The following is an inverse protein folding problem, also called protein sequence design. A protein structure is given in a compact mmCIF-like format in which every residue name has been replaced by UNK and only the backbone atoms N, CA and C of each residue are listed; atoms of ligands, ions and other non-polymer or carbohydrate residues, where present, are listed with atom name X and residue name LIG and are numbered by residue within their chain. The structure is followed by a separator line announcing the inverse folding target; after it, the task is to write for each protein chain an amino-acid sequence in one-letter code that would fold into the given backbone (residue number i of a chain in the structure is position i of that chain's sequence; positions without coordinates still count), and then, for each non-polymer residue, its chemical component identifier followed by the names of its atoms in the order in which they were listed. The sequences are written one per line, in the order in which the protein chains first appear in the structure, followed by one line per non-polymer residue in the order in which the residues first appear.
data_IF_430991576763
#
_entry.id   IF_430991576763
#
_cell.length_a   1.000
_cell.length_b   1.000
_cell.length_c   1.000
_cell.angle_alpha   90.00
_cell.angle_beta   90.00
_cell.angle_gamma   90.00
#
_symmetry.space_group_name_H-M   'P 1'
#
loop_
_entity.id
_entity.type
_entity.pdbx_description
1 polymer ?
#
# COMPACT_ATOMS: atom_id res chain seq x y z
N UNK A 1 20.47 -14.98 26.52
CA UNK A 1 19.88 -14.08 25.92
C UNK A 1 18.17 -13.88 26.03
N UNK A 2 17.94 -12.41 26.46
CA UNK A 2 16.66 -12.57 27.12
C UNK A 2 15.41 -13.00 26.02
N UNK A 3 14.56 -13.56 26.17
CA UNK A 3 13.67 -13.91 25.09
C UNK A 3 12.77 -12.63 25.18
N UNK A 4 12.62 -12.11 23.94
CA UNK A 4 11.36 -11.49 23.33
C UNK A 4 10.51 -12.06 23.06
N UNK A 5 9.41 -11.48 24.29
CA UNK A 5 8.03 -11.61 24.51
C UNK A 5 6.93 -10.80 24.04
N UNK A 6 7.52 -9.41 23.51
CA UNK A 6 6.85 -8.22 23.33
C UNK A 6 7.32 -7.30 22.04
N UNK A 7 6.86 -7.85 21.05
CA UNK A 7 7.18 -6.63 20.12
C UNK A 7 6.29 -5.69 19.57
N UNK A 8 6.28 -4.43 19.60
CA UNK A 8 5.64 -3.34 18.68
C UNK A 8 6.30 -3.25 17.05
N UNK A 9 5.38 -2.90 16.68
CA UNK A 9 5.81 -2.66 14.89
C UNK A 9 4.74 -1.20 14.88
N UNK A 10 5.57 -0.20 14.29
CA UNK A 10 4.97 1.13 13.86
C UNK A 10 4.81 1.24 12.33
N UNK A 11 3.99 1.69 12.25
CA UNK A 11 3.26 1.88 10.54
C UNK A 11 2.05 2.51 10.66
N UNK A 12 2.45 3.75 10.26
CA UNK A 12 1.38 4.82 10.43
C UNK A 12 0.31 5.15 8.97
N UNK A 13 1.40 5.14 8.08
CA UNK A 13 0.91 5.84 6.65
C UNK A 13 0.41 5.33 5.92
N UNK A 14 0.22 5.36 4.44
CA UNK A 14 -0.94 5.34 3.58
C UNK A 14 -0.97 3.62 2.98
N UNK A 15 -1.99 3.76 2.20
CA UNK A 15 -2.25 2.33 2.09
C UNK A 15 -0.90 1.42 0.77
N UNK A 16 -0.34 2.02 0.03
CA UNK A 16 0.81 1.85 -0.89
C UNK A 16 1.89 1.51 0.10
N UNK A 17 2.48 2.30 1.10
CA UNK A 17 2.95 2.18 2.30
C UNK A 17 2.90 0.85 3.46
N UNK A 18 1.68 0.74 3.59
CA UNK A 18 1.17 -0.63 4.20
C UNK A 18 1.73 -2.33 3.67
N UNK A 19 1.16 -1.60 2.76
CA UNK A 19 1.11 -2.90 1.50
C UNK A 19 2.14 -3.05 1.22
N UNK A 20 3.33 -2.02 0.87
CA UNK A 20 4.81 -2.20 1.07
C UNK A 20 5.75 -2.85 2.17
N UNK A 21 5.12 -2.76 3.54
CA UNK A 21 5.29 -2.98 4.43
C UNK A 21 5.39 -4.72 5.13
N UNK A 22 4.50 -5.13 4.26
CA UNK A 22 4.01 -6.67 4.17
C UNK A 22 5.11 -7.42 4.47
N UNK A 23 6.27 -7.57 3.98
CA UNK A 23 7.24 -8.40 3.81
C UNK A 23 8.48 -7.82 5.10
N UNK A 24 7.83 -6.98 5.24
CA UNK A 24 8.46 -6.38 6.28
C UNK A 24 8.32 -7.01 7.81
N UNK A 25 6.96 -6.78 7.90
CA UNK A 25 5.75 -7.52 9.07
C UNK A 25 6.19 -9.49 8.87
N UNK A 26 6.12 -9.84 7.90
CA UNK A 26 6.40 -11.09 7.88
C UNK A 26 7.49 -11.02 8.31
N UNK A 27 8.86 -10.86 7.76
CA UNK A 27 9.83 -11.10 8.57
C UNK A 27 10.07 -11.23 9.92
N UNK A 28 9.69 -9.77 10.48
CA UNK A 28 9.53 -9.21 12.05
C UNK A 28 8.56 -10.65 12.54
N UNK A 29 7.37 -11.63 12.21
CA UNK A 29 6.96 -12.52 12.54
C UNK A 29 8.09 -13.61 12.54
N UNK A 30 8.37 -13.75 11.54
CA UNK A 30 9.06 -15.02 11.35
C UNK A 30 10.58 -15.38 12.73
N UNK A 31 11.26 -14.12 12.88
CA UNK A 31 12.15 -14.17 13.69
C UNK A 31 11.19 -13.65 15.04
N UNK A 32 10.30 -13.36 15.24
CA UNK A 32 9.69 -13.48 16.87
C UNK A 32 8.56 -14.12 16.75
N UNK A 33 8.55 -15.78 16.36
CA UNK A 33 7.31 -16.24 16.32
C UNK A 33 7.06 -16.58 17.45
N UNK A 34 6.55 -16.80 18.09
CA UNK A 34 6.49 -16.78 19.56
C UNK A 34 6.07 -15.53 20.67
N UNK A 35 6.33 -14.50 19.97
CA UNK A 35 6.30 -12.64 20.69
C UNK A 35 4.60 -12.28 20.23
N UNK A 36 4.20 -12.07 21.27
CA UNK A 36 2.96 -11.31 21.05
C UNK A 36 3.73 -10.29 20.28
N UNK A 37 3.25 -9.81 18.78
CA UNK A 37 3.12 -8.57 18.00
C UNK A 37 2.34 -7.38 18.39
N UNK A 38 2.19 -6.56 18.24
CA UNK A 38 1.04 -5.48 18.33
C UNK A 38 1.79 -4.85 16.90
N UNK A 39 0.62 -4.17 16.29
CA UNK A 39 0.97 -3.32 15.16
C UNK A 39 0.11 -1.69 15.82
N UNK A 40 0.80 -0.87 15.78
CA UNK A 40 0.37 0.63 15.97
C UNK A 40 0.16 1.39 14.92
N UNK A 41 -0.72 1.18 14.55
CA UNK A 41 -1.44 2.11 13.09
C UNK A 41 -2.62 3.65 12.82
N UNK A 42 -2.92 3.04 12.07
CA UNK A 42 -4.20 4.48 11.54
C UNK A 42 -5.37 3.76 11.58
N UNK A 43 -6.35 4.47 12.49
CA UNK A 43 -8.20 3.58 11.43
C UNK A 43 -8.79 3.23 10.52
N UNK A 44 -7.69 3.97 8.91
CA UNK A 44 -7.86 3.52 8.08
C UNK A 44 -7.70 2.36 7.71
N UNK A 45 -6.54 1.65 8.12
CA UNK A 45 -5.35 0.40 7.90
C UNK A 45 -5.98 -0.29 9.15
N UNK A 46 -6.46 -0.30 9.96
CA UNK A 46 -6.41 -1.30 11.23
C UNK A 46 -7.43 -2.46 10.75
N UNK A 47 -8.62 -2.72 9.98
CA UNK A 47 -8.90 -3.64 9.13
C UNK A 47 -8.64 -4.69 8.71
N UNK A 48 -7.76 -4.03 7.16
CA UNK A 48 -6.36 -4.61 6.69
C UNK A 48 -5.46 -5.27 7.45
N UNK A 49 -4.97 -5.01 8.44
CA UNK A 49 -3.80 -5.33 9.33
C UNK A 49 -4.52 -6.08 10.11
N UNK A 50 -5.63 -5.78 11.13
CA UNK A 50 -6.47 -7.14 12.00
C UNK A 50 -6.53 -8.55 11.26
N UNK A 51 -6.73 -8.33 9.93
CA UNK A 51 -7.04 -9.46 8.75
C UNK A 51 -5.48 -10.16 8.19
N UNK A 52 -4.31 -9.49 8.92
CA UNK A 52 -2.78 -10.21 8.33
C UNK A 52 -2.79 -11.07 9.82
N UNK A 53 -1.41 -12.45 9.18
CA UNK A 53 -1.39 -13.38 9.72
C UNK A 53 -0.29 -13.02 10.92
N UNK A 54 0.61 -11.44 10.67
CA UNK A 54 1.66 -11.00 10.85
C UNK A 54 0.95 -10.72 12.87
N UNK A 55 0.31 -10.06 12.79
CA UNK A 55 -0.23 -9.58 14.62
C UNK A 55 -0.71 -10.13 15.10
N UNK A 56 -0.66 -10.50 16.86
CA UNK A 56 -1.66 -10.75 17.80
C UNK A 56 -3.05 -9.37 17.98
N UNK A 57 -2.18 -8.34 17.66
CA UNK A 57 -3.46 -7.15 18.38
C UNK A 57 -2.84 -5.59 17.18
N UNK A 58 -3.95 -4.95 16.73
CA UNK A 58 -3.57 -4.36 16.13
C UNK A 58 -4.61 -3.10 16.96
N UNK A 59 -3.53 -1.69 17.09
CA UNK A 59 -3.94 -0.58 17.80
C UNK A 59 -3.90 0.72 16.93
N UNK A 60 -5.00 1.49 16.58
CA UNK A 60 -5.48 2.16 15.91
C UNK A 60 -5.30 3.78 16.07
N UNK A 61 -5.03 4.09 17.06
CA UNK A 61 -4.73 5.45 17.55
C UNK A 61 -3.14 5.90 17.53
N UNK A 62 -2.40 5.57 16.35
CA UNK A 62 -1.31 5.80 16.66
C UNK A 62 -0.77 7.44 16.01
N UNK A 63 -1.47 8.19 15.34
CA UNK A 63 -1.80 9.55 14.87
C UNK A 63 -2.70 10.22 16.07
N UNK A 64 -2.29 10.26 17.76
CA UNK A 64 -3.21 11.84 18.38
C UNK A 64 -3.33 13.35 17.42
N UNK A 65 -4.60 13.61 18.24
CA UNK A 65 -4.59 14.71 17.51
C UNK A 65 -4.54 16.18 18.52
N UNK A 66 -4.87 15.36 19.72
CA UNK A 66 -4.65 16.57 21.00
C UNK A 66 -3.45 16.06 21.61
N UNK A 67 -3.40 17.08 22.89
CA UNK A 67 -2.32 16.70 24.00
C UNK A 67 -3.02 15.37 24.70
N UNK A 68 -3.62 15.40 24.97
CA UNK A 68 -4.51 14.35 26.01
C UNK A 68 -4.32 13.18 25.30
N UNK A 69 -4.79 12.95 24.07
CA UNK A 69 -4.49 11.65 23.13
C UNK A 69 -2.92 11.20 22.91
N UNK A 70 -2.40 11.99 22.80
CA UNK A 70 -0.67 12.19 22.70
C UNK A 70 -0.51 11.51 24.46
N UNK A 71 -0.79 11.80 25.41
CA UNK A 71 -0.25 11.71 26.72
C UNK A 71 -1.20 10.08 27.23
N UNK A 72 -2.06 9.97 26.38
CA UNK A 72 -2.59 8.48 26.84
C UNK A 72 -1.56 7.36 25.72
N UNK A 73 -1.36 7.71 24.84
CA UNK A 73 -0.53 6.84 24.00
C UNK A 73 0.56 6.43 24.58
N UNK A 74 1.38 7.88 25.12
CA UNK A 74 2.70 7.17 25.65
C UNK A 74 2.59 6.86 27.18
N UNK A 75 1.33 7.21 27.68
CA UNK A 75 1.25 6.09 29.08
C UNK A 75 1.09 4.91 28.82
N UNK A 76 0.32 4.28 27.64
CA UNK A 76 -0.31 3.16 26.96
C UNK A 76 1.02 2.33 26.95
N UNK A 77 2.04 3.13 26.06
CA UNK A 77 2.98 2.24 25.33
C UNK A 77 4.12 1.91 26.48
N UNK A 78 4.41 2.89 27.66
CA UNK A 78 5.28 2.81 28.55
C UNK A 78 4.86 1.80 29.69
N UNK A 79 3.41 1.28 29.84
CA UNK A 79 2.87 0.13 30.54
C UNK A 79 2.52 -1.19 30.06
N UNK A 80 3.05 -1.35 28.27
CA UNK A 80 2.77 -2.12 27.50
C UNK A 80 4.62 -3.18 28.17
N UNK A 81 5.55 -2.35 28.58
CA UNK A 81 6.52 -2.73 28.65
C UNK A 81 6.91 -3.78 27.42
N UNK A 82 7.05 -3.26 26.12
CA UNK A 82 7.92 -3.95 24.96
C UNK A 82 8.99 -4.17 25.25
N UNK A 83 9.58 -5.28 24.59
CA UNK A 83 10.96 -5.90 24.86
C UNK A 83 11.73 -5.49 23.41
N UNK A 84 11.17 -5.12 22.28
CA UNK A 84 11.63 -4.41 21.12
C UNK A 84 10.66 -3.22 20.23
N UNK A 85 10.89 -2.58 20.06
CA UNK A 85 10.15 -1.69 18.74
C UNK A 85 10.66 -1.46 17.31
N UNK A 86 9.90 -1.91 16.43
CA UNK A 86 10.38 -1.87 15.11
C UNK A 86 9.78 -0.29 14.51
N UNK A 87 10.01 0.57 14.29
CA UNK A 87 9.79 2.01 13.29
C UNK A 87 9.41 1.96 11.76
N UNK A 88 8.53 1.21 11.22
CA UNK A 88 8.56 1.07 9.97
C UNK A 88 8.08 2.52 9.49
N UNK A 89 7.38 3.13 10.14
CA UNK A 89 7.12 4.64 9.50
C UNK A 89 8.61 5.60 9.54
N UNK A 90 9.19 5.64 10.57
CA UNK A 90 10.17 6.25 10.82
C UNK A 90 10.25 8.03 10.44
N UNK A 91 8.74 8.81 10.75
CA UNK A 91 8.84 10.17 10.41
C UNK A 91 8.46 10.75 11.89
N UNK A 92 8.19 12.25 11.84
CA UNK A 92 8.00 13.14 13.07
C UNK A 92 7.03 12.82 13.99
N UNK A 93 6.33 11.92 13.75
CA UNK A 93 5.65 11.42 14.40
C UNK A 93 5.83 10.52 15.69
N UNK A 94 6.45 8.93 14.78
CA UNK A 94 7.00 7.95 15.54
C UNK A 94 8.37 8.51 16.58
N UNK A 95 9.12 9.65 15.78
CA UNK A 95 10.64 10.85 16.46
C UNK A 95 9.43 10.98 17.90
N UNK A 96 8.39 11.60 18.24
CA UNK A 96 7.66 12.37 19.30
C UNK A 96 7.12 10.79 20.13
N UNK A 97 6.96 9.79 19.22
CA UNK A 97 6.87 8.46 20.45
C UNK A 97 8.18 8.39 20.97
N UNK A 98 8.87 8.17 20.21
CA UNK A 98 10.46 7.68 20.91
C UNK A 98 10.88 8.49 21.70
N UNK A 99 10.69 10.04 21.68
CA UNK A 99 10.77 10.94 22.75
C UNK A 99 10.28 11.20 23.76
N UNK A 100 9.04 10.88 24.02
CA UNK A 100 7.98 10.80 24.90
C UNK A 100 8.45 8.97 25.87
N UNK A 101 8.75 8.47 25.30
CA UNK A 101 9.74 7.08 26.05
C UNK A 101 10.28 7.25 26.86
N UNK A 102 11.23 8.30 26.52
CA UNK A 102 12.23 8.46 27.00
C UNK A 102 12.39 8.97 29.17
N UNK A 103 13.15 8.54 29.76
CA UNK A 103 14.33 8.04 29.69
C UNK A 103 14.88 6.66 29.03
N UNK A 104 13.96 5.91 29.14
CA UNK A 104 14.41 3.78 29.28
C UNK A 104 13.19 3.50 28.17
N UNK A 105 13.49 3.99 26.56
CA UNK A 105 12.67 3.53 25.62
C UNK A 105 13.19 2.25 25.53
N UNK A 106 12.36 1.15 25.23
CA UNK A 106 12.70 -0.27 24.74
C UNK A 106 13.23 -0.20 23.72
N UNK A 107 14.13 -1.09 23.58
CA UNK A 107 15.32 -1.19 22.53
C UNK A 107 14.49 -0.96 20.67
N UNK A 108 14.90 0.25 20.38
CA UNK A 108 13.77 0.51 19.19
C UNK A 108 15.12 0.83 17.79
N UNK A 109 14.46 0.40 16.89
CA UNK A 109 14.56 -0.13 15.41
C UNK A 109 14.31 1.18 14.59
N UNK A 110 15.01 1.96 14.14
CA UNK A 110 14.11 3.16 13.03
C UNK A 110 15.60 4.35 13.06
N UNK A 111 15.42 5.67 12.85
CA UNK A 111 15.68 6.49 12.86
C UNK A 111 15.80 7.45 13.73
N UNK A 112 15.24 7.83 14.94
CA UNK A 112 15.18 8.15 15.89
C UNK A 112 16.47 8.32 16.62
N UNK A 113 17.02 9.46 17.05
CA UNK A 113 18.18 9.86 17.34
C UNK A 113 18.63 9.27 18.97
N UNK A 114 19.71 8.46 18.81
CA UNK A 114 19.93 8.11 20.31
C UNK A 114 19.25 6.55 20.70
N UNK A 115 18.75 5.98 19.35
CA UNK A 115 18.00 4.76 19.60
C UNK A 115 19.08 3.05 19.85
N UNK A 116 18.72 2.45 20.01
CA UNK A 116 19.62 1.34 19.97
C UNK A 116 19.69 0.40 18.78
N UNK A 117 18.83 0.35 17.90
CA UNK A 117 18.94 -0.28 16.65
C UNK A 117 18.90 0.95 15.57
N UNK A 118 19.85 1.72 15.16
CA UNK A 118 19.84 2.93 14.41
C UNK A 118 19.98 2.10 13.08
N UNK A 119 18.79 2.87 12.14
CA UNK A 119 18.59 2.75 10.75
C UNK A 119 19.97 3.44 10.17
N UNK A 120 21.11 2.74 10.07
CA UNK A 120 22.28 3.90 9.24
C UNK A 120 22.37 4.41 7.76
N UNK A 121 21.92 3.65 7.02
CA UNK A 121 22.21 3.84 5.62
C UNK A 121 22.05 5.23 5.35
N UNK A 122 22.96 5.75 4.84
CA UNK A 122 22.69 7.53 4.30
C UNK A 122 21.90 7.45 3.53
N UNK A 123 21.70 6.89 2.33
CA UNK A 123 21.57 6.77 0.63
C UNK A 123 19.43 5.91 0.89
N UNK A 124 19.46 5.90 2.50
CA UNK A 124 17.97 5.35 2.03
C UNK A 124 16.97 6.53 1.99
N UNK A 125 17.03 7.33 1.42
CA UNK A 125 15.94 8.35 0.85
C UNK A 125 15.69 8.17 -0.58
N UNK A 126 16.46 7.60 -1.12
CA UNK A 126 17.00 6.96 -2.52
C UNK A 126 16.67 5.76 -2.64
N UNK A 127 16.27 4.74 -1.51
CA UNK A 127 15.62 3.33 -1.39
C UNK A 127 14.28 3.20 -1.67
N UNK A 128 13.96 2.34 -2.76
CA UNK A 128 12.65 1.78 -2.79
C UNK A 128 12.02 1.21 -1.40
N UNK A 129 10.84 1.65 -0.80
CA UNK A 129 10.60 1.30 0.11
C UNK A 129 10.89 0.10 0.69
N UNK A 130 10.63 -1.48 0.12
CA UNK A 130 11.02 -2.55 0.09
C UNK A 130 12.20 -2.54 0.50
N UNK A 131 13.32 -2.21 -0.04
CA UNK A 131 14.48 -2.08 0.51
C UNK A 131 14.95 -1.44 1.50
N UNK A 132 14.58 -0.47 1.48
CA UNK A 132 14.84 0.54 2.70
C UNK A 132 14.30 -0.62 4.29
N UNK A 133 13.23 -0.88 4.19
CA UNK A 133 12.68 -1.60 5.45
C UNK A 133 13.56 -3.12 5.49
N UNK A 134 13.57 -3.66 4.57
CA UNK A 134 14.70 -4.66 5.07
C UNK A 134 16.29 -4.36 5.13
N UNK A 135 16.63 -3.15 4.93
CA UNK A 135 17.93 -2.83 4.80
C UNK A 135 17.91 -2.42 6.56
N UNK A 136 16.79 -2.07 6.84
CA UNK A 136 16.76 -0.89 8.60
C UNK A 136 16.96 -2.72 9.39
N UNK A 137 15.59 -3.72 9.01
CA UNK A 137 15.65 -4.89 9.81
C UNK A 137 17.17 -6.00 10.08
N UNK A 138 17.94 -5.44 8.53
CA UNK A 138 19.45 -5.90 8.66
C UNK A 138 20.23 -5.31 9.18
N UNK A 139 20.32 -3.60 9.39
CA UNK A 139 20.98 -3.22 10.82
C UNK A 139 20.53 -3.68 12.36
N UNK A 140 19.27 -4.25 12.39
CA UNK A 140 18.05 -4.72 13.74
C UNK A 140 18.91 -6.01 13.66
N UNK A 141 19.59 -6.75 12.74
CA UNK A 141 19.98 -7.96 13.08
C UNK A 141 18.99 -9.14 12.75
N UNK A 142 18.16 -8.59 12.13
CA UNK A 142 17.13 -9.92 12.07
C UNK A 142 16.56 -10.28 10.10
N UNK A 143 17.57 -9.40 9.13
CA UNK A 143 17.20 -9.58 8.08
C UNK A 143 18.19 -10.55 7.33
N UNK A 144 18.22 -11.42 6.81
CA UNK A 144 19.53 -12.59 6.23
C UNK A 144 20.05 -11.57 5.46
N UNK A 145 21.48 -12.04 5.36
CA UNK A 145 22.17 -11.10 4.15
C UNK A 145 22.13 -12.02 2.84
N UNK A 146 21.93 -13.44 2.98
CA UNK A 146 21.99 -14.08 2.06
C UNK A 146 20.58 -13.83 0.75
N UNK A 147 19.77 -13.11 1.32
CA UNK A 147 18.67 -12.48 0.13
C UNK A 147 18.76 -12.54 -1.61
N UNK A 148 19.50 -13.86 -1.80
CA UNK A 148 20.12 -13.49 -3.20
C UNK A 148 18.78 -13.00 -4.38
N UNK A 149 17.34 -13.00 -3.86
CA UNK A 149 16.46 -12.57 -4.53
C UNK A 149 16.24 -10.76 -4.29
N UNK A 150 16.69 -10.14 -5.18
CA UNK A 150 16.38 -8.88 -5.55
C UNK A 150 14.58 -8.23 -4.87
N UNK A 151 14.55 -7.91 -3.48
CA UNK A 151 12.98 -7.64 -3.08
C UNK A 151 12.12 -6.67 -4.17
N UNK A 152 13.02 -6.04 -5.09
CA UNK A 152 12.42 -5.47 -6.11
C UNK A 152 11.70 -6.37 -7.23
N UNK A 153 11.96 -7.72 -7.13
CA UNK A 153 11.57 -8.43 -8.04
C UNK A 153 10.31 -9.20 -8.05
N UNK A 154 9.89 -8.99 -6.22
CA UNK A 154 8.05 -9.75 -6.46
C UNK A 154 7.85 -8.82 -5.55
N UNK A 155 5.96 -9.16 -5.92
CA UNK A 155 5.46 -8.15 -5.48
C UNK A 155 5.36 -8.87 -3.53
N UNK A 156 4.63 -7.83 -2.50
CA UNK A 156 3.89 -8.09 -1.64
C UNK A 156 2.97 -9.34 -1.46
N UNK A 157 3.59 -10.65 -0.74
CA UNK A 157 2.61 -11.63 -0.62
C UNK A 157 0.90 -11.37 0.46
N UNK A 158 -0.03 -11.54 -0.18
CA UNK A 158 -1.45 -10.97 -0.21
C UNK A 158 -1.94 -12.24 -0.07
N UNK A 159 -1.57 -13.07 -0.19
CA UNK A 159 -2.51 -14.39 -0.83
C UNK A 159 -3.62 -14.82 0.68
N UNK A 160 -2.89 -14.03 1.81
CA UNK A 160 -3.89 -14.24 3.13
C UNK A 160 -4.66 -13.97 3.45
N UNK A 161 -5.22 -12.59 2.55
CA UNK A 161 -6.35 -11.57 2.12
C UNK A 161 -7.32 -12.21 1.40
N UNK A 162 -6.49 -12.75 0.38
CA UNK A 162 -7.30 -13.70 -0.65
C UNK A 162 -8.41 -14.80 -0.26
N UNK A 163 -7.30 -15.67 0.49
CA UNK A 163 -7.96 -16.80 1.23
C UNK A 163 -9.26 -16.77 1.95
N UNK A 164 -9.36 -15.36 2.68
CA UNK A 164 -10.36 -14.95 3.62
C UNK A 164 -11.33 -13.98 2.90
N UNK A 165 -11.20 -13.89 1.87
CA UNK A 165 -12.00 -13.25 0.99
C UNK A 165 -13.64 -13.81 -0.05
N UNK A 166 -13.30 -15.08 1.07
CA UNK A 166 -14.54 -16.19 0.47
C UNK A 166 -15.77 -15.49 1.34
N UNK A 167 -15.94 -14.42 2.33
CA UNK A 167 -16.56 -13.91 3.00
C UNK A 167 -17.31 -13.34 2.01
N UNK A 168 -18.97 -13.40 2.33
CA UNK A 168 -20.13 -13.00 1.73
C UNK A 168 -20.58 -11.67 1.22
N UNK A 169 -19.27 -10.69 1.35
CA UNK A 169 -19.15 -9.69 0.79
C UNK A 169 -18.70 -9.55 -0.27
N UNK A 170 -18.20 -10.77 -1.25
CA UNK A 170 -17.80 -10.79 -2.57
C UNK A 170 -18.67 -9.89 -3.16
N UNK A 171 -17.97 -8.34 -3.41
CA UNK A 171 -18.67 -7.74 -4.75
C UNK A 171 -19.13 -8.64 -6.06
N UNK A 172 -19.91 -9.49 -6.12
CA UNK A 172 -20.45 -9.81 -6.92
C UNK A 172 -20.45 -8.35 -7.95
N UNK A 173 -19.13 -8.32 -8.93
CA UNK A 173 -19.24 -7.90 -10.24
C UNK A 173 -19.77 -9.26 -11.47
N UNK A 174 -21.38 -8.23 -11.47
CA UNK A 174 -22.37 -9.36 -12.70
C UNK A 174 -22.06 -8.56 -13.54
N UNK A 175 -21.13 -8.84 -14.33
CA UNK A 175 -20.80 -8.61 -15.29
C UNK A 175 -20.44 -10.09 -16.29
N UNK A 176 -20.76 -9.86 -17.56
CA UNK A 176 -20.72 -11.09 -18.32
C UNK A 176 -19.41 -11.52 -18.67
N UNK A 177 -19.02 -12.54 -19.61
CA UNK A 177 -17.62 -13.07 -19.89
C UNK A 177 -16.75 -12.41 -20.29
N UNK A 178 -16.61 -10.88 -19.87
CA UNK A 178 -15.87 -10.23 -20.47
C UNK A 178 -14.49 -9.97 -19.75
N UNK A 179 -13.81 -9.86 -19.92
CA UNK A 179 -12.25 -9.29 -19.03
C UNK A 179 -12.26 -8.17 -18.25
N UNK A 180 -12.00 -8.21 -16.84
CA UNK A 180 -12.61 -7.45 -16.13
C UNK A 180 -11.02 -6.02 -16.31
N UNK A 181 -11.52 -4.86 -15.93
CA UNK A 181 -10.64 -3.55 -15.78
C UNK A 181 -10.70 -2.63 -14.84
N UNK A 182 -9.75 -2.43 -14.16
CA UNK A 182 -9.69 -1.79 -12.82
C UNK A 182 -9.49 -0.59 -13.07
N UNK A 183 -10.13 0.91 -12.94
CA UNK A 183 -9.56 2.37 -13.20
C UNK A 183 -9.26 2.52 -11.75
N UNK A 184 -8.43 3.14 -11.51
CA UNK A 184 -8.22 3.84 -10.09
C UNK A 184 -7.47 5.27 -10.40
N UNK A 185 -8.59 6.28 -10.66
CA UNK A 185 -8.06 7.74 -11.34
C UNK A 185 -7.89 8.49 -10.06
N UNK A 186 -7.94 8.22 -8.75
CA UNK A 186 -8.04 9.66 -7.48
C UNK A 186 -6.67 9.95 -7.97
N UNK A 187 -5.96 10.87 -6.63
CA UNK A 187 -5.10 11.45 -6.32
C UNK A 187 -5.47 12.04 -5.41
N UNK A 188 -4.61 12.22 -4.48
CA UNK A 188 -4.04 13.16 -3.35
C UNK A 188 -4.58 14.77 -3.79
N UNK A 189 -6.13 14.94 -2.84
CA UNK A 189 -6.37 16.93 -3.20
C UNK A 189 -5.36 17.66 -3.60
N UNK A 190 -4.55 17.56 -2.61
CA UNK A 190 -3.33 18.43 -2.64
C UNK A 190 -1.80 18.15 -3.31
N UNK A 191 -2.33 17.23 -4.32
CA UNK A 191 -1.27 17.31 -5.62
C UNK A 191 -1.92 16.69 -6.69
N UNK A 192 -2.33 17.64 -7.56
CA UNK A 192 -2.96 17.85 -8.83
C UNK A 192 -2.22 17.23 -10.16
N UNK A 193 -0.81 17.37 -9.72
CA UNK A 193 -0.09 16.82 -10.75
C UNK A 193 -0.07 15.66 -10.64
N UNK A 194 0.10 14.86 -9.50
CA UNK A 194 -0.13 13.50 -9.42
C UNK A 194 -1.28 12.94 -10.24
N UNK A 195 -2.70 13.47 -10.77
CA UNK A 195 -3.69 13.16 -11.48
C UNK A 195 -3.44 13.22 -13.06
N UNK A 196 -3.93 12.10 -13.26
CA UNK A 196 -4.13 11.84 -15.05
C UNK A 196 -5.48 12.64 -14.97
N UNK A 197 -5.28 13.42 -15.90
CA UNK A 197 -6.83 14.33 -16.38
C UNK A 197 -8.17 12.93 -16.75
N UNK A 198 -9.31 13.41 -15.84
CA UNK A 198 -10.20 13.16 -15.77
C UNK A 198 -10.94 12.67 -17.35
N UNK A 199 -10.82 13.26 -18.43
CA UNK A 199 -11.08 12.91 -19.99
C UNK A 199 -10.21 11.97 -20.67
N UNK A 200 -8.80 11.74 -20.03
CA UNK A 200 -8.29 10.61 -20.43
C UNK A 200 -8.65 9.02 -20.29
N UNK A 201 -8.61 9.30 -18.77
CA UNK A 201 -9.78 8.42 -18.33
C UNK A 201 -10.46 7.81 -18.53
N UNK A 202 -11.83 8.91 -18.92
CA UNK A 202 -13.47 8.77 -19.76
C UNK A 202 -12.96 7.96 -21.30
N UNK A 203 -11.97 8.92 -22.20
CA UNK A 203 -11.41 8.33 -23.25
C UNK A 203 -10.81 7.03 -23.09
N UNK A 204 -10.03 6.90 -22.25
CA UNK A 204 -9.28 4.92 -21.97
C UNK A 204 -10.61 3.50 -22.08
N UNK A 205 -11.44 4.70 -20.82
CA UNK A 205 -12.37 3.75 -20.55
C UNK A 205 -13.20 3.11 -22.03
N UNK A 206 -13.65 4.06 -22.86
CA UNK A 206 -14.17 4.04 -23.89
C UNK A 206 -13.74 3.25 -24.84
N UNK A 207 -12.22 3.34 -24.70
CA UNK A 207 -11.39 2.61 -25.86
C UNK A 207 -11.37 0.94 -25.54
N UNK A 208 -11.12 1.02 -23.89
CA UNK A 208 -11.52 -0.11 -23.37
C UNK A 208 -12.21 -1.30 -23.54
N UNK A 209 -13.93 -0.55 -23.30
CA UNK A 209 -14.81 -1.15 -23.31
C UNK A 209 -15.55 -1.59 -25.26
N UNK A 210 -14.62 -0.86 -25.77
CA UNK A 210 -14.74 -1.13 -27.44
C UNK A 210 -13.90 -2.62 -27.82
N UNK A 211 -13.27 -2.59 -26.75
CA UNK A 211 -11.74 -3.79 -27.30
C UNK A 211 -12.55 -4.88 -26.41
N UNK A 212 -13.84 -4.71 -26.00
CA UNK A 212 -14.45 -5.88 -25.18
C UNK A 212 -14.39 -6.18 -23.77
N UNK A 213 -13.51 -5.62 -22.80
CA UNK A 213 -13.40 -4.84 -21.81
C UNK A 213 -14.49 -4.29 -20.86
N UNK A 214 -14.96 -5.02 -19.35
CA UNK A 214 -15.98 -4.97 -18.76
C UNK A 214 -14.84 -3.55 -17.62
N UNK A 215 -15.60 -2.53 -17.61
CA UNK A 215 -15.04 -1.61 -16.81
C UNK A 215 -15.24 -1.41 -14.97
N UNK A 216 -14.39 -1.14 -14.73
CA UNK A 216 -14.79 -0.72 -12.68
C UNK A 216 -14.05 0.64 -12.27
N UNK A 217 -14.86 0.99 -12.08
CA UNK A 217 -14.22 2.53 -11.46
C UNK A 217 -13.63 2.22 -9.78
N UNK A 218 -12.69 2.37 -9.24
CA UNK A 218 -12.50 1.96 -7.79
C UNK A 218 -11.59 3.47 -7.27
N UNK A 219 -12.05 3.96 -5.68
CA UNK A 219 -11.44 5.22 -5.59
C UNK A 219 -11.97 5.57 -4.20
N UNK A 220 -11.53 6.58 -3.23
CA UNK A 220 -12.31 7.09 -2.27
C UNK A 220 -13.68 7.56 -2.46
N UNK A 221 -14.53 7.76 -1.30
CA UNK A 221 -15.87 8.63 -2.13
C UNK A 221 -15.96 10.51 -2.68
N UNK A 222 -14.75 10.93 -1.89
CA UNK A 222 -14.16 12.31 -2.86
C UNK A 222 -14.27 12.02 -4.28
N UNK A 223 -13.32 10.82 -4.80
CA UNK A 223 -13.73 10.86 -6.16
C UNK A 223 -14.74 11.01 -7.20
N UNK A 224 -16.14 10.28 -6.56
CA UNK A 224 -17.14 10.54 -7.30
C UNK A 224 -17.73 11.13 -8.50
N UNK A 225 -17.15 12.44 -8.35
CA UNK A 225 -17.44 13.02 -9.35
C UNK A 225 -16.31 12.79 -10.73
N UNK A 226 -15.47 12.43 -10.78
CA UNK A 226 -14.56 11.94 -11.42
C UNK A 226 -15.35 10.68 -12.40
N UNK A 227 -15.66 9.77 -11.40
CA UNK A 227 -15.99 8.34 -11.70
C UNK A 227 -16.79 8.80 -12.93
N UNK A 228 -18.03 9.99 -12.39
CA UNK A 228 -19.33 9.80 -13.12
C UNK A 228 -19.14 10.86 -14.29
N UNK A 229 -17.88 11.43 -14.39
CA UNK A 229 -17.35 12.13 -15.51
C UNK A 229 -16.74 10.82 -16.86
N UNK A 230 -16.41 9.84 -16.02
CA UNK A 230 -16.09 8.63 -17.22
C UNK A 230 -16.82 7.80 -17.22
N UNK A 231 -17.97 7.87 -16.34
CA UNK A 231 -19.30 6.84 -16.94
C UNK A 231 -20.08 7.60 -17.58
N UNK A 232 -19.91 8.76 -18.09
CA UNK A 232 -20.59 9.65 -18.82
C UNK A 232 -20.27 9.30 -20.32
N UNK A 233 -19.15 9.31 -20.89
CA UNK A 233 -18.31 8.46 -22.11
C UNK A 233 -18.19 7.27 -22.39
N UNK A 234 -18.21 6.44 -21.19
CA UNK A 234 -18.19 4.91 -21.07
C UNK A 234 -19.71 4.23 -19.99
N UNK A 235 -20.69 4.45 -20.23
CA UNK A 235 -21.68 4.03 -20.08
C UNK A 235 -21.96 2.85 -19.26
N UNK A 236 -21.29 1.90 -19.46
CA UNK A 236 -21.04 0.50 -19.25
C UNK A 236 -20.17 0.18 -18.02
N UNK A 237 -19.47 1.53 -17.72
CA UNK A 237 -18.40 1.52 -16.30
C UNK A 237 -19.37 1.12 -15.11
N UNK A 238 -18.79 0.42 -14.27
CA UNK A 238 -19.38 0.53 -12.77
C UNK A 238 -18.22 0.97 -12.09
N UNK A 239 -19.44 2.09 -11.25
CA UNK A 239 -18.81 3.24 -10.37
C UNK A 239 -18.68 2.10 -8.92
N UNK A 240 -17.47 1.98 -8.43
CA UNK A 240 -17.67 1.67 -6.91
C UNK A 240 -16.73 2.67 -6.09
N UNK A 241 -16.66 3.54 -6.38
CA UNK A 241 -15.43 4.98 -5.59
C UNK A 241 -16.73 5.02 -4.24
N UNK A 242 -16.21 4.80 -3.14
CA UNK A 242 -16.48 4.71 -1.81
C UNK A 242 -17.71 3.49 -1.35
N UNK A 243 -17.18 2.53 -2.19
CA UNK A 243 -18.46 1.13 -2.03
C UNK A 243 -17.55 0.18 -1.84
N UNK A 244 -16.36 0.31 -1.83
CA UNK A 244 -15.44 -1.27 -1.69
C UNK A 244 -14.79 -0.76 -0.48
N UNK A 245 -14.22 -1.81 0.54
CA UNK A 245 -12.90 -2.00 1.34
C UNK A 245 -11.59 -2.41 1.06
N UNK A 246 -10.81 -2.52 1.51
CA UNK A 246 -9.47 -3.10 0.71
C UNK A 246 -9.44 -4.82 0.61
N UNK A 247 -10.43 -4.91 1.45
CA UNK A 247 -10.39 -6.66 0.93
C UNK A 247 -11.19 -6.90 -0.25
N UNK A 248 -11.93 -6.11 -0.30
CA UNK A 248 -12.64 -6.15 -1.95
C UNK A 248 -11.89 -5.99 -2.64
N UNK A 249 -11.22 -4.69 -3.03
CA UNK A 249 -10.59 -3.97 -4.04
C UNK A 249 -9.35 -4.79 -4.33
N UNK A 250 -8.50 -5.72 -3.01
CA UNK A 250 -7.50 -6.74 -2.99
C UNK A 250 -8.62 -8.00 -4.25
N UNK A 251 -9.47 -8.62 -3.99
CA UNK A 251 -10.67 -9.46 -4.16
C UNK A 251 -10.52 -9.14 -6.02
N UNK A 252 -10.99 -8.13 -6.52
CA UNK A 252 -11.06 -7.40 -7.25
C UNK A 252 -9.67 -7.44 -8.50
N UNK A 253 -8.62 -7.30 -7.91
CA UNK A 253 -7.28 -6.93 -8.14
C UNK A 253 -6.82 -8.50 -8.54
N UNK A 254 -7.20 -9.55 -7.98
CA UNK A 254 -7.12 -10.74 -8.49
C UNK A 254 -7.39 -11.46 -9.21
N UNK A 255 -9.01 -10.97 -9.44
CA UNK A 255 -9.32 -11.19 -11.04
C UNK A 255 -9.20 -10.58 -12.23
N UNK A 256 -9.08 -9.01 -12.19
CA UNK A 256 -8.85 -7.86 -13.24
C UNK A 256 -7.88 -8.86 -13.88
N UNK A 257 -8.18 -8.42 -15.20
CA UNK A 257 -7.38 -8.70 -16.44
C UNK A 257 -6.14 -7.70 -16.54
N UNK A 258 -6.29 -6.32 -16.00
CA UNK A 258 -5.71 -5.51 -16.01
C UNK A 258 -6.19 -4.69 -15.11
N UNK A 259 -5.14 -3.57 -14.37
CA UNK A 259 -5.58 -2.44 -13.72
C UNK A 259 -4.73 -1.24 -14.56
N UNK A 260 -5.33 -0.05 -14.54
CA UNK A 260 -4.71 1.38 -14.46
C UNK A 260 -4.89 2.52 -13.79
N UNK A 261 -3.96 3.15 -13.32
CA UNK A 261 -4.39 4.26 -12.34
C UNK A 261 -2.62 5.12 -12.05
N UNK A 262 -2.96 6.59 -11.07
CA UNK A 262 -1.96 6.89 -10.97
C UNK A 262 -1.16 6.37 -10.17
N UNK A 263 0.20 7.11 -9.45
CA UNK A 263 0.69 7.09 -8.54
C UNK A 263 -0.04 7.09 -7.30
N UNK A 264 -0.43 5.52 -6.64
CA UNK A 264 -1.23 6.11 -5.28
C UNK A 264 -1.12 4.61 -5.04
N UNK A 265 -2.26 4.82 -3.43
CA UNK A 265 -1.63 3.48 -2.26
C UNK A 265 -2.65 2.34 -3.00
N UNK A 266 -3.96 2.38 -4.15
CA UNK A 266 -4.61 1.25 -4.25
C UNK A 266 -4.03 0.48 -5.23
N UNK A 267 -3.21 1.42 -5.91
CA UNK A 267 -2.59 0.34 -7.34
C UNK A 267 -1.44 -0.13 -6.31
N UNK A 268 -0.95 -0.37 -5.40
CA UNK A 268 0.35 -1.28 -4.57
C UNK A 268 -0.89 -2.36 -4.40
N UNK A 269 -1.95 -2.54 -4.01
CA UNK A 269 -2.56 -3.53 -3.29
C UNK A 269 -3.68 -4.35 -5.02
N UNK A 270 -3.52 -3.98 -5.53
CA UNK A 270 -4.15 -3.94 -7.02
C UNK A 270 -3.26 -4.79 -7.44
N UNK A 271 -2.07 -4.54 -7.33
CA UNK A 271 -0.82 -4.77 -8.37
C UNK A 271 -0.34 -6.46 -7.52
N UNK A 272 -0.18 -6.07 -6.19
CA UNK A 272 0.42 -7.18 -5.34
C UNK A 272 -0.90 -8.50 -5.19
N UNK A 273 -1.84 -8.13 -5.62
CA UNK A 273 -3.04 -8.87 -5.92
C UNK A 273 -2.85 -9.70 -7.12
N UNK A 274 -1.94 -9.30 -8.32
CA UNK A 274 -1.64 -9.99 -8.80
C UNK A 274 -2.33 -9.52 -9.87
N UNK A 275 -2.88 -8.59 -11.01
CA UNK A 275 -3.52 -8.03 -11.55
C UNK A 275 -2.23 -7.28 -12.41
N UNK A 276 -2.21 -6.96 -13.80
CA UNK A 276 -1.45 -6.86 -14.82
C UNK A 276 -1.72 -5.22 -14.86
N UNK A 277 -0.93 -4.01 -14.10
CA UNK A 277 -1.02 -3.40 -13.86
C UNK A 277 -0.25 -1.97 -14.68
N UNK A 278 -0.53 -1.22 -14.90
CA UNK A 278 -0.18 -0.05 -15.83
C UNK A 278 -0.19 0.98 -14.58
N UNK A 279 0.71 1.54 -14.38
CA UNK A 279 1.27 2.88 -13.00
C UNK A 279 1.83 4.11 -14.06
N UNK A 280 0.57 4.88 -14.01
CA UNK A 280 0.88 6.77 -14.55
C UNK A 280 1.76 7.21 -13.89
N UNK A 281 3.25 7.64 -14.21
CA UNK A 281 4.12 8.42 -13.17
C UNK A 281 4.36 9.57 -14.09
N UNK A 282 4.21 11.00 -13.16
CA UNK A 282 5.18 12.13 -13.64
C UNK A 282 6.25 12.19 -13.08
N UNK A 283 6.90 13.80 -13.46
CA UNK A 283 8.60 13.56 -13.04
C UNK A 283 8.23 14.02 -11.29
N UNK A 284 6.91 14.51 -11.02
CA UNK A 284 6.71 14.86 -9.21
C UNK A 284 7.05 13.65 -8.30
N UNK A 285 7.23 12.40 -8.92
CA UNK A 285 7.44 11.31 -8.36
C UNK A 285 8.09 9.90 -9.32
N UNK A 286 9.18 9.73 -8.08
CA UNK A 286 10.06 8.62 -8.84
C UNK A 286 9.65 7.26 -8.83
N UNK A 287 9.45 6.20 -9.86
CA UNK A 287 8.81 4.93 -9.46
C UNK A 287 9.79 4.21 -9.32
N UNK A 288 11.08 4.14 -8.89
CA UNK A 288 11.98 3.41 -8.28
C UNK A 288 11.96 3.81 -7.06
N UNK A 289 11.52 5.06 -6.32
CA UNK A 289 11.07 4.66 -4.79
C UNK A 289 10.34 4.61 -4.37
N UNK A 290 8.94 4.72 -5.15
CA UNK A 290 7.84 4.62 -4.58
C UNK A 290 6.84 3.82 -5.54
N UNK A 291 7.00 3.30 -7.09
CA UNK A 291 6.09 2.52 -7.92
C UNK A 291 5.76 1.22 -6.98
N UNK A 292 4.45 0.67 -7.39
CA UNK A 292 4.05 -0.55 -7.19
C UNK A 292 4.94 -2.18 -7.53
N UNK A 293 5.09 -2.75 -7.46
CA UNK A 293 5.35 -4.06 -7.54
C UNK A 293 4.68 -5.33 -7.79
N UNK A 294 5.30 -6.07 -8.76
CA UNK A 294 4.28 -7.23 -9.26
C UNK A 294 4.34 -7.09 -11.17
N UNK A 295 3.74 -7.60 -11.71
CA UNK A 295 3.21 -7.32 -12.84
C UNK A 295 3.20 -6.18 -13.32
N UNK A 296 4.12 -4.81 -13.20
CA UNK A 296 4.02 -3.44 -13.47
C UNK A 296 4.52 -3.14 -14.80
N UNK A 297 3.63 -2.28 -15.45
CA UNK A 297 4.64 -1.39 -16.49
C UNK A 297 4.29 0.03 -15.97
N UNK A 298 5.56 0.71 -15.92
CA UNK A 298 5.43 2.15 -15.73
C UNK A 298 5.42 3.03 -16.93
N UNK A 299 4.46 3.90 -16.95
CA UNK A 299 4.33 5.18 -18.08
C UNK A 299 4.55 6.51 -17.17
N UNK A 300 5.59 6.86 -17.87
CA UNK A 300 6.47 8.10 -17.28
C UNK A 300 6.68 9.04 -18.38
N UNK A 301 5.68 10.44 -17.40
CA UNK A 301 6.18 11.49 -18.91
C UNK A 301 6.42 12.52 -17.75
N UNK A 302 7.10 13.84 -18.21
CA UNK A 302 6.88 15.11 -17.51
C UNK A 302 5.69 15.57 -16.95
N UNK A 303 4.78 15.26 -17.60
CA UNK A 303 3.66 16.01 -16.62
C UNK A 303 2.49 14.37 -17.08
N UNK A 304 1.49 14.20 -16.32
CA UNK A 304 0.47 13.10 -16.61
C UNK A 304 -0.32 13.46 -17.84
N UNK A 305 -0.69 14.94 -17.84
CA UNK A 305 -1.07 15.52 -19.10
C UNK A 305 -0.61 14.85 -20.38
N UNK A 306 0.47 14.78 -20.50
CA UNK A 306 1.63 14.39 -21.81
C UNK A 306 1.30 13.19 -22.31
N UNK A 307 1.07 12.67 -21.22
CA UNK A 307 0.25 10.97 -22.04
C UNK A 307 -1.23 11.28 -22.21
N UNK A 308 -1.60 10.37 -23.63
CA UNK A 308 -2.59 10.29 -24.40
C UNK A 308 -3.22 8.94 -24.09
N UNK A 309 -4.75 9.12 -23.50
CA UNK A 309 -5.18 7.85 -23.76
C UNK A 309 -5.25 6.50 -25.05
N UNK A 310 -4.60 7.30 -26.05
CA UNK A 310 -4.57 6.27 -27.31
C UNK A 310 -3.04 5.47 -26.42
N UNK A 311 -1.89 6.12 -26.47
CA UNK A 311 -0.94 5.64 -26.04
C UNK A 311 -1.00 4.92 -24.30
N UNK A 312 -1.84 5.12 -23.65
CA UNK A 312 -2.26 4.01 -22.83
C UNK A 312 -2.98 3.06 -23.12
N UNK A 313 -3.86 3.21 -23.88
CA UNK A 313 -4.55 2.15 -24.23
C UNK A 313 -3.89 0.99 -24.99
N UNK A 314 -2.75 1.64 -25.74
CA UNK A 314 -1.98 0.52 -26.56
C UNK A 314 -1.18 -0.58 -25.58
N UNK A 315 -0.73 0.37 -24.86
CA UNK A 315 0.22 -0.10 -23.31
C UNK A 315 -0.73 -1.47 -22.40
N UNK A 316 -2.01 -1.03 -22.02
CA UNK A 316 -2.88 -1.80 -22.17
C UNK A 316 -2.98 -2.68 -22.48
N UNK A 317 -3.60 -2.89 -23.98
CA UNK A 317 -3.52 -3.71 -24.97
C UNK A 317 -2.91 -4.90 -24.48
N UNK A 318 -1.37 -3.99 -24.90
CA UNK A 318 -0.47 -5.16 -24.96
C UNK A 318 0.46 -5.61 -23.48
N UNK A 319 0.05 -5.48 -22.52
CA UNK A 319 -0.16 -6.09 -20.97
C UNK A 319 -1.36 -6.86 -20.76
N UNK A 320 -2.56 -6.72 -21.03
CA UNK A 320 -3.75 -7.32 -20.85
C UNK A 320 -3.06 -8.71 -21.41
N UNK A 321 -3.61 -9.79 -20.58
CA UNK A 321 -3.68 -11.47 -20.86
C UNK A 321 -4.58 -11.38 -21.72
N UNK A 322 -4.25 -12.04 -23.40
CA UNK A 322 -5.67 -11.82 -24.07
C UNK A 322 -7.03 -13.27 -23.60
N UNK A 323 -7.94 -13.29 -23.07
CA UNK A 323 -8.80 -14.40 -22.54
C UNK A 323 -8.84 -15.63 -23.42
N UNK A 324 -8.25 -16.72 -22.29
CA UNK A 324 -8.30 -18.06 -22.71
C UNK A 324 -9.85 -18.56 -23.07
#
# INVERSE_FOLDING_TARGET
MKTIAKVLVIKLGGIGEMVLAFPAFERIRQEHAKAKITLLTTDPFASLASSSPYFNAVEADGAPKDPGSWAGLIMRLRRAHYDRIYDLQNDATTNLIFQGLRPLPPPWSGTAIGCALPHRNRERGHMHQLERQADQLKDAGIWPEASTRPLSAAPPDISWILARSAHPRSITVAGGHRPLVLLAPGAPAAEPELRWPTEQYAELAKRLQDAGYDIVIIGALGEAKLAHTVQRMAPRARDLTGRTDLVQIAALGARAALAVGNDMGMLHLIAAAGAPTIALFSSATDPAVSGPRGHVTVLHAPALKDLTAATVSQASLALAVAPT
#
